data_IF_851258156313
#
_entry.id   IF_851258156313
#
_cell.length_a   1.000
_cell.length_b   1.000
_cell.length_c   1.000
_cell.angle_alpha   90.00
_cell.angle_beta   90.00
_cell.angle_gamma   90.00
#
_symmetry.space_group_name_H-M   'P 1'
#
loop_
_entity.id
_entity.type
_entity.pdbx_description
1 polymer ?
#
# COMPACT_ATOMS: atom_id res chain seq x y z
N UNK A 1 -4.34 43.38 -31.61
CA UNK A 1 -4.23 42.50 -31.54
C UNK A 1 -2.95 42.05 -31.23
N UNK A 2 -1.74 42.37 -31.66
CA UNK A 2 -0.58 41.92 -31.32
C UNK A 2 -0.05 41.97 -29.75
N UNK A 3 -0.75 42.59 -29.00
CA UNK A 3 -0.14 42.57 -27.60
C UNK A 3 -1.12 41.33 -26.61
N UNK A 4 -2.12 41.10 -27.13
CA UNK A 4 -3.18 40.00 -26.20
C UNK A 4 -2.38 38.18 -26.32
N UNK A 5 -1.49 38.46 -27.39
CA UNK A 5 -1.20 37.35 -27.60
C UNK A 5 0.34 37.22 -26.93
N UNK A 6 0.84 37.90 -26.42
CA UNK A 6 2.18 38.12 -25.73
C UNK A 6 2.09 37.71 -24.06
N UNK A 7 0.59 38.40 -23.54
CA UNK A 7 0.39 37.75 -21.91
C UNK A 7 0.18 36.41 -22.06
N UNK A 8 -0.20 35.93 -23.03
CA UNK A 8 -0.78 34.19 -22.78
C UNK A 8 0.44 33.33 -22.76
N UNK A 9 1.24 33.70 -23.61
CA UNK A 9 2.74 32.67 -23.67
C UNK A 9 3.47 32.42 -22.02
N UNK A 10 3.22 33.26 -21.16
CA UNK A 10 3.95 32.94 -19.97
C UNK A 10 3.15 32.44 -18.71
N UNK A 11 1.89 32.71 -19.10
CA UNK A 11 0.55 32.44 -18.04
C UNK A 11 0.39 30.88 -18.54
N UNK A 12 0.00 30.45 -19.77
CA UNK A 12 0.35 29.12 -20.05
C UNK A 12 1.80 28.17 -19.91
N UNK A 13 3.06 28.74 -19.82
CA UNK A 13 3.50 28.24 -19.56
C UNK A 13 3.72 27.90 -17.83
N UNK A 14 3.45 29.24 -17.33
CA UNK A 14 3.29 28.92 -15.73
C UNK A 14 2.26 27.83 -15.20
N UNK A 15 1.04 27.69 -15.82
CA UNK A 15 0.47 26.76 -15.44
C UNK A 15 0.55 25.35 -15.94
N UNK A 16 1.19 25.04 -16.65
CA UNK A 16 1.99 23.71 -17.25
C UNK A 16 3.06 23.42 -16.20
N UNK A 17 3.79 24.33 -16.35
CA UNK A 17 4.55 24.11 -14.89
C UNK A 17 4.29 24.03 -13.38
N UNK A 18 2.75 24.43 -12.99
CA UNK A 18 1.85 24.22 -11.71
C UNK A 18 1.23 23.00 -12.01
N UNK A 19 0.69 22.95 -13.28
CA UNK A 19 -0.18 21.70 -13.20
C UNK A 19 0.31 20.22 -13.84
N UNK A 20 1.90 20.07 -13.50
CA UNK A 20 2.11 18.74 -13.64
C UNK A 20 1.98 17.95 -11.65
N UNK A 21 0.74 17.25 -11.56
CA UNK A 21 0.72 16.27 -10.72
C UNK A 21 2.11 15.79 -10.93
N UNK A 22 3.09 15.73 -9.76
CA UNK A 22 4.12 14.45 -9.45
C UNK A 22 3.28 13.27 -9.26
N UNK A 23 3.26 12.75 -10.50
CA UNK A 23 2.66 11.27 -10.04
C UNK A 23 4.45 10.63 -9.52
N UNK A 24 3.76 10.40 -8.02
CA UNK A 24 4.97 9.33 -7.70
C UNK A 24 4.72 8.30 -7.74
N UNK A 25 5.29 7.84 -8.49
CA UNK A 25 5.38 6.53 -9.15
C UNK A 25 6.03 6.15 -7.90
N UNK A 26 5.25 5.15 -6.78
CA UNK A 26 5.91 4.50 -5.73
C UNK A 26 6.44 3.34 -6.85
N UNK A 27 7.45 3.55 -6.60
CA UNK A 27 8.57 1.96 -7.13
C UNK A 27 7.55 0.71 -6.64
N UNK A 28 6.68 -0.06 -6.61
CA UNK A 28 6.09 -1.15 -6.56
C UNK A 28 6.70 -2.07 -5.94
N UNK A 29 6.70 -2.39 -4.86
CA UNK A 29 6.72 -3.43 -3.82
C UNK A 29 5.31 -3.77 -4.64
N UNK A 30 5.23 -5.32 -5.41
CA UNK A 30 4.54 -6.49 -5.67
C UNK A 30 4.01 -6.06 -7.00
N UNK A 31 4.89 -6.10 -8.22
CA UNK A 31 4.79 -6.14 -9.64
C UNK A 31 4.81 -7.81 -10.13
N UNK A 32 4.63 -8.54 -9.39
CA UNK A 32 5.19 -9.54 -9.75
C UNK A 32 3.94 -10.38 -10.49
N UNK A 33 4.10 -11.49 -11.49
CA UNK A 33 2.66 -12.15 -11.96
C UNK A 33 1.77 -12.73 -11.19
N UNK A 34 2.78 -13.55 -10.14
CA UNK A 34 1.79 -14.66 -8.93
C UNK A 34 1.24 -13.56 -8.25
N UNK A 35 1.66 -12.24 -7.72
CA UNK A 35 1.17 -12.06 -6.77
C UNK A 35 -0.57 -11.21 -7.17
N UNK A 36 -0.26 -10.24 -8.44
CA UNK A 36 -1.67 -10.25 -9.50
C UNK A 36 -2.61 -11.23 -9.50
N UNK A 37 -2.16 -12.53 -9.77
CA UNK A 37 -3.30 -13.52 -10.12
C UNK A 37 -3.48 -14.17 -8.49
N UNK A 38 -3.19 -14.01 -7.89
CA UNK A 38 -2.98 -14.75 -6.41
C UNK A 38 -4.68 -13.58 -5.78
N UNK A 39 -4.10 -12.32 -5.82
CA UNK A 39 -5.16 -11.20 -5.43
C UNK A 39 -6.48 -11.15 -6.42
N UNK A 40 -6.71 -11.35 -7.68
CA UNK A 40 -7.33 -11.42 -8.15
C UNK A 40 -8.13 -12.93 -8.46
N UNK A 41 -7.89 -13.91 -7.52
CA UNK A 41 -7.77 -15.47 -7.65
C UNK A 41 -8.75 -15.70 -5.41
N UNK A 42 -8.22 -14.44 -5.13
CA UNK A 42 -8.96 -14.28 -3.99
C UNK A 42 -10.03 -13.40 -3.74
N UNK A 43 -9.92 -12.74 -4.97
CA UNK A 43 -11.04 -12.12 -4.53
C UNK A 43 -12.19 -12.51 -5.73
N UNK A 44 -11.93 -13.29 -6.77
CA UNK A 44 -12.91 -14.17 -7.53
C UNK A 44 -13.79 -14.85 -6.24
N UNK A 45 -12.67 -15.50 -5.55
CA UNK A 45 -13.29 -16.73 -4.37
C UNK A 45 -14.07 -15.77 -3.54
N UNK A 46 -14.04 -14.38 -3.00
CA UNK A 46 -15.06 -13.54 -1.97
C UNK A 46 -16.16 -13.47 -2.91
N UNK A 47 -16.37 -13.15 -4.16
CA UNK A 47 -17.49 -12.68 -4.64
C UNK A 47 -18.31 -13.45 -4.99
N UNK A 48 -17.45 -14.57 -5.67
CA UNK A 48 -18.10 -15.77 -6.18
C UNK A 48 -19.25 -17.05 -5.72
N UNK A 49 -18.14 -17.32 -4.13
CA UNK A 49 -18.17 -18.13 -3.15
C UNK A 49 -18.65 -17.87 -2.37
N UNK A 50 -18.43 -16.49 -1.68
CA UNK A 50 -18.55 -15.99 -0.22
C UNK A 50 -19.43 -15.28 -0.78
N UNK A 51 -19.90 -14.60 -1.22
CA UNK A 51 -21.01 -13.52 -1.68
C UNK A 51 -20.77 -11.86 -0.94
N UNK A 52 -18.91 -11.79 -1.02
CA UNK A 52 -18.78 -10.67 -0.44
C UNK A 52 -17.62 -9.56 -0.97
N UNK A 53 -17.79 -8.45 -0.69
CA UNK A 53 -17.46 -7.40 -1.54
C UNK A 53 -15.54 -7.54 -1.80
N UNK A 54 -15.26 -6.87 -2.94
CA UNK A 54 -13.68 -7.56 -3.22
C UNK A 54 -12.70 -6.75 -2.52
N UNK A 55 -11.56 -7.42 -1.94
CA UNK A 55 -10.71 -6.61 -1.62
C UNK A 55 -10.11 -5.23 -2.49
N UNK A 56 -10.06 -4.59 -1.96
CA UNK A 56 -8.96 -3.00 -2.69
C UNK A 56 -7.63 -2.97 -2.88
N UNK A 57 -6.69 -3.30 -3.42
CA UNK A 57 -5.58 -2.85 -3.40
C UNK A 57 -5.33 -2.03 -2.31
N UNK A 58 -3.99 -1.93 -1.93
CA UNK A 58 -3.48 -1.53 -0.42
C UNK A 58 -2.02 -1.84 -0.71
N UNK A 59 -1.26 -0.56 -1.50
CA UNK A 59 0.14 -0.45 -2.09
C UNK A 59 1.12 -0.44 -0.54
N UNK A 60 0.92 0.39 0.64
CA UNK A 60 1.48 -0.19 1.77
C UNK A 60 1.57 -1.61 2.31
N UNK A 61 0.43 -2.15 2.46
CA UNK A 61 0.55 -3.48 3.06
C UNK A 61 1.13 -4.64 1.77
N UNK A 62 1.00 -4.28 0.75
CA UNK A 62 1.66 -4.74 -0.32
C UNK A 62 3.43 -4.38 -0.16
N UNK A 63 4.02 -3.69 0.12
CA UNK A 63 5.24 -2.96 0.51
C UNK A 63 5.81 -3.58 1.81
N UNK A 64 4.55 -3.89 2.69
CA UNK A 64 4.96 -4.59 4.45
C UNK A 64 5.02 -6.38 3.56
N UNK A 65 4.24 -6.66 2.95
CA UNK A 65 4.34 -7.95 3.04
C UNK A 65 5.24 -8.37 2.13
N UNK A 66 5.61 -7.50 0.85
CA UNK A 66 7.23 -8.07 0.15
C UNK A 66 8.17 -8.12 1.19
N UNK A 67 8.50 -7.22 2.38
CA UNK A 67 9.59 -6.68 2.91
C UNK A 67 9.77 -8.42 4.09
N UNK A 68 7.91 -8.61 4.44
CA UNK A 68 8.42 -9.99 5.24
C UNK A 68 8.53 -10.87 4.65
N UNK A 69 8.07 -11.75 3.41
CA UNK A 69 8.55 -12.83 2.23
C UNK A 69 9.97 -12.83 2.41
N UNK A 70 10.65 -11.49 1.91
CA UNK A 70 12.03 -11.22 2.16
C UNK A 70 13.02 -11.70 3.24
N UNK A 71 12.31 -11.36 4.47
CA UNK A 71 12.63 -11.86 5.45
C UNK A 71 12.79 -13.30 5.75
N UNK A 72 11.20 -13.64 5.51
CA UNK A 72 11.01 -14.62 5.63
C UNK A 72 11.99 -15.78 4.98
N UNK A 73 12.15 -15.97 4.11
CA UNK A 73 13.36 -16.93 2.84
C UNK A 73 14.24 -16.08 3.50
N UNK A 74 15.21 -15.43 3.91
CA UNK A 74 16.51 -15.45 4.65
C UNK A 74 16.81 -16.28 6.09
N UNK A 75 14.96 -16.38 6.87
CA UNK A 75 15.36 -16.43 8.31
C UNK A 75 14.71 -18.44 8.60
N UNK A 76 13.87 -18.47 6.88
CA UNK A 76 13.18 -20.12 7.30
C UNK A 76 13.26 -20.56 5.83
N UNK A 77 13.87 -20.80 5.13
CA UNK A 77 13.61 -21.70 4.10
C UNK A 77 12.69 -22.57 4.01
N UNK A 78 11.85 -22.75 3.19
CA UNK A 78 10.68 -23.49 2.63
C UNK A 78 10.60 -25.05 2.45
N UNK A 79 11.01 -25.66 3.39
CA UNK A 79 11.48 -26.91 3.68
C UNK A 79 10.23 -27.78 3.54
N UNK A 80 9.39 -27.53 4.01
CA UNK A 80 8.12 -28.32 4.68
C UNK A 80 7.32 -27.35 4.53
N UNK A 81 6.03 -27.08 3.79
CA UNK A 81 4.94 -26.22 3.11
C UNK A 81 3.78 -26.49 4.42
N UNK A 82 4.14 -27.77 5.25
CA UNK A 82 2.91 -28.23 6.60
C UNK A 82 3.51 -27.50 8.05
N UNK A 83 4.51 -27.40 8.30
CA UNK A 83 5.23 -26.83 9.07
C UNK A 83 5.29 -24.95 9.76
N UNK A 84 5.20 -24.49 9.02
CA UNK A 84 4.95 -22.68 9.35
C UNK A 84 3.45 -22.52 9.67
N UNK A 85 2.86 -22.54 10.62
CA UNK A 85 1.41 -22.66 11.35
C UNK A 85 1.96 -21.11 11.92
N UNK A 86 2.07 -20.01 10.99
CA UNK A 86 1.69 -18.86 11.86
C UNK A 86 0.37 -18.41 12.30
N UNK A 87 0.19 -18.72 13.59
CA UNK A 87 -1.02 -18.41 14.58
C UNK A 87 -1.27 -16.82 14.64
N UNK A 88 -1.78 -16.06 14.13
CA UNK A 88 -2.04 -14.66 14.40
C UNK A 88 -3.06 -14.43 15.57
N UNK A 89 -2.10 -14.82 16.86
CA UNK A 89 -2.79 -14.69 18.11
C UNK A 89 -3.52 -13.29 18.72
N UNK A 90 -4.70 -13.42 18.89
CA UNK A 90 -5.85 -12.31 18.52
C UNK A 90 -5.42 -10.89 19.68
N UNK A 91 -4.16 -11.63 20.33
CA UNK A 91 -4.24 -10.59 21.86
C UNK A 91 -2.75 -9.99 21.62
N UNK A 92 -1.67 -10.58 20.81
CA UNK A 92 -0.41 -9.96 20.63
C UNK A 92 0.02 -8.82 19.48
N UNK A 93 0.13 -8.10 19.62
CA UNK A 93 0.96 -6.77 18.96
C UNK A 93 1.68 -7.68 17.47
N UNK A 94 1.14 -7.55 16.69
CA UNK A 94 2.13 -7.63 15.09
C UNK A 94 4.01 -7.53 15.51
N UNK A 95 3.88 -6.74 16.54
CA UNK A 95 5.45 -6.38 16.43
C UNK A 95 6.42 -7.55 17.56
N UNK A 96 6.10 -8.81 18.08
CA UNK A 96 5.97 -9.83 18.51
C UNK A 96 6.80 -11.13 17.46
N UNK A 97 6.34 -11.15 16.45
CA UNK A 97 6.76 -12.29 15.40
C UNK A 97 7.67 -12.06 14.20
N UNK A 98 7.83 -10.56 13.76
CA UNK A 98 8.89 -10.52 12.81
C UNK A 98 9.91 -9.71 13.49
N UNK A 99 11.18 -10.11 13.38
CA UNK A 99 12.29 -9.29 13.49
C UNK A 99 12.26 -7.73 12.62
N UNK A 100 12.65 -6.69 13.99
CA UNK A 100 12.72 -5.70 13.47
C UNK A 100 11.46 -5.07 12.35
N UNK A 101 10.10 -5.69 13.42
CA UNK A 101 9.05 -5.11 12.64
C UNK A 101 8.93 -3.85 12.37
N UNK A 102 9.10 -2.52 13.20
CA UNK A 102 8.72 -1.03 13.69
C UNK A 102 9.79 -1.18 11.64
N UNK A 103 10.51 -1.43 12.19
CA UNK A 103 11.56 -0.57 10.67
C UNK A 103 11.23 -1.16 9.41
N UNK A 104 10.54 -2.57 9.27
CA UNK A 104 9.87 -2.99 8.16
C UNK A 104 8.69 -1.80 7.87
N UNK A 105 8.12 -1.52 8.59
CA UNK A 105 6.94 -0.20 8.71
C UNK A 105 7.59 0.64 8.18
N UNK A 106 8.42 1.57 8.97
CA UNK A 106 9.32 2.72 8.58
C UNK A 106 9.68 2.41 6.97
N UNK A 107 10.09 1.62 6.82
CA UNK A 107 10.35 1.27 5.08
C UNK A 107 9.12 1.64 4.05
N UNK A 108 7.92 0.86 4.54
CA UNK A 108 6.86 1.24 3.74
C UNK A 108 6.07 2.31 4.46
N UNK A 109 6.50 3.16 5.14
CA UNK A 109 6.06 4.18 5.75
C UNK A 109 4.56 4.64 6.44
N UNK A 110 4.56 3.44 6.96
CA UNK A 110 3.35 2.95 7.76
C UNK A 110 3.46 3.28 8.92
N UNK A 111 2.30 3.98 9.77
CA UNK A 111 1.95 4.30 11.36
C UNK A 111 2.23 2.69 12.15
N UNK A 112 3.09 2.49 13.23
CA UNK A 112 2.55 1.31 13.93
C UNK A 112 1.30 1.27 14.36
N UNK A 113 0.58 2.46 15.04
CA UNK A 113 -1.02 2.45 15.53
C UNK A 113 -1.87 2.22 14.04
N UNK A 114 -1.51 2.36 13.30
CA UNK A 114 -2.78 1.95 12.22
C UNK A 114 -2.77 0.38 11.77
N UNK A 115 -1.86 -0.54 12.63
CA UNK A 115 -1.49 -1.76 12.37
C UNK A 115 -2.19 -3.10 13.05
N UNK A 116 -2.81 -2.63 14.53
CA UNK A 116 -3.45 -2.84 15.26
C UNK A 116 -4.89 -4.06 14.48
N UNK A 117 -5.67 -3.66 13.87
CA UNK A 117 -6.55 -4.21 13.58
C UNK A 117 -6.41 -5.25 11.90
N UNK A 118 -5.54 -5.54 11.78
CA UNK A 118 -4.68 -5.93 10.28
C UNK A 118 -4.64 -7.54 10.50
N UNK A 119 -4.40 -8.58 9.60
CA UNK A 119 -3.69 -9.72 10.18
C UNK A 119 -2.67 -9.78 8.90
N UNK A 120 -1.61 -10.36 8.85
CA UNK A 120 -0.58 -10.98 8.00
C UNK A 120 -0.38 -12.50 8.32
N UNK A 121 -0.87 -12.68 6.71
CA UNK A 121 -0.90 -14.20 6.23
C UNK A 121 -0.01 -15.00 5.38
N UNK A 122 1.26 -15.24 6.19
CA UNK A 122 2.36 -15.97 5.25
C UNK A 122 2.08 -17.08 5.06
N UNK A 123 2.65 -17.63 3.51
CA UNK A 123 2.31 -19.09 2.97
C UNK A 123 3.52 -18.80 2.46
N UNK A 124 3.71 -20.28 2.48
CA UNK A 124 5.43 -21.24 2.34
C UNK A 124 4.56 -21.95 0.83
N UNK A 125 4.92 -22.08 -0.71
CA UNK A 125 4.82 -23.04 -1.26
C UNK A 125 5.97 -22.90 -2.33
N UNK A 126 6.26 -24.25 -2.40
CA UNK A 126 7.30 -24.21 -3.81
C UNK A 126 6.83 -23.64 -5.19
N UNK A 127 7.79 -22.74 -5.60
CA UNK A 127 7.76 -22.10 -6.77
C UNK A 127 6.31 -21.58 -6.53
N UNK A 128 5.85 -21.11 -6.10
CA UNK A 128 4.81 -20.47 -5.99
C UNK A 128 2.94 -20.67 -6.97
N UNK A 129 3.32 -22.11 -6.69
CA UNK A 129 1.76 -22.81 -7.56
C UNK A 129 0.75 -22.57 -7.43
N UNK A 130 0.30 -21.68 -8.28
CA UNK A 130 -0.98 -20.67 -8.07
C UNK A 130 -1.93 -21.58 -7.10
N UNK A 131 -2.35 -22.98 -7.59
CA UNK A 131 -3.52 -23.84 -6.81
C UNK A 131 -3.12 -23.91 -5.77
N UNK A 132 -2.27 -24.28 -5.47
CA UNK A 132 -1.62 -24.65 -3.66
C UNK A 132 -1.38 -23.46 -3.59
N UNK A 133 -1.09 -22.30 -3.80
CA UNK A 133 -0.87 -20.71 -3.04
C UNK A 133 -2.62 -20.59 -2.27
N UNK A 134 -3.33 -20.73 -3.68
CA UNK A 134 -5.21 -20.31 -3.28
C UNK A 134 -5.41 -21.07 -2.10
N UNK A 135 -5.08 -22.38 -2.80
CA UNK A 135 -5.88 -23.60 -1.69
C UNK A 135 -5.19 -23.41 -0.03
N UNK A 136 -4.00 -22.98 0.10
CA UNK A 136 -3.33 -22.91 1.61
C UNK A 136 -4.25 -21.88 1.89
N UNK A 137 -4.95 -20.27 1.31
CA UNK A 137 -5.46 -19.59 1.98
C UNK A 137 -6.83 -19.60 2.71
N UNK A 138 -7.69 -20.88 1.34
CA UNK A 138 -9.06 -20.95 1.61
C UNK A 138 -9.30 -22.02 2.71
N UNK A 139 -8.21 -23.22 2.72
CA UNK A 139 -8.58 -24.30 3.26
C UNK A 139 -7.61 -24.45 4.58
N UNK A 140 -6.73 -23.06 5.02
CA UNK A 140 -6.02 -23.22 6.41
C UNK A 140 -6.79 -22.44 7.40
N UNK A 141 -6.01 -21.83 8.52
CA UNK A 141 -6.82 -21.16 9.27
C UNK A 141 -7.25 -19.88 8.21
N UNK A 142 -6.87 -19.67 7.34
CA UNK A 142 -6.51 -18.30 6.81
C UNK A 142 -7.43 -17.89 6.32
N UNK A 143 -8.50 -18.95 6.15
CA UNK A 143 -10.07 -19.26 5.35
C UNK A 143 -10.93 -18.31 5.94
N UNK A 144 -10.61 -18.20 7.55
CA UNK A 144 -11.57 -17.10 8.28
C UNK A 144 -11.80 -15.91 7.85
N UNK A 145 -10.23 -15.34 7.40
CA UNK A 145 -9.91 -13.90 7.62
C UNK A 145 -10.22 -13.88 5.99
N UNK A 146 -10.29 -14.28 5.16
CA UNK A 146 -11.19 -14.30 3.86
C UNK A 146 -12.69 -14.07 3.59
N UNK A 147 -12.82 -14.65 5.14
CA UNK A 147 -14.45 -14.81 4.76
C UNK A 147 -14.91 -13.76 5.90
N UNK A 148 -14.15 -12.62 6.77
CA UNK A 148 -14.08 -11.75 7.36
C UNK A 148 -14.43 -10.52 6.65
N UNK A 149 -16.09 -9.94 6.30
CA UNK A 149 -16.26 -8.57 5.74
C UNK A 149 -15.95 -7.20 6.69
N UNK A 150 -14.77 -7.39 7.67
CA UNK A 150 -14.37 -6.68 7.82
C UNK A 150 -13.24 -5.78 7.29
N UNK A 151 -12.74 -6.99 6.57
CA UNK A 151 -11.53 -6.72 6.28
C UNK A 151 -11.63 -5.93 4.58
N UNK A 152 -11.45 -5.17 4.16
CA UNK A 152 -11.99 -4.24 2.93
C UNK A 152 -10.77 -4.08 2.02
N UNK A 153 -9.54 -4.00 2.41
CA UNK A 153 -8.26 -3.79 1.91
C UNK A 153 -7.07 -4.85 1.42
N UNK A 154 -6.75 -5.15 0.57
CA UNK A 154 -5.03 -6.31 0.98
C UNK A 154 -3.79 -5.82 0.35
N UNK A 155 -2.85 -6.16 0.77
CA UNK A 155 -1.49 -6.01 -0.13
C UNK A 155 -1.07 -7.45 -0.06
N UNK A 156 -0.27 -7.83 -1.07
CA UNK A 156 0.46 -9.11 -1.43
C UNK A 156 1.68 -8.97 -1.86
N UNK A 157 2.64 -9.69 -1.15
CA UNK A 157 4.37 -9.56 -1.81
C UNK A 157 4.38 -11.32 -1.32
N UNK A 158 5.35 -10.93 -2.24
CA UNK A 158 6.30 -12.51 -2.66
C UNK A 158 7.61 -12.49 -2.37
N UNK A 159 8.18 -13.30 -2.08
CA UNK A 159 10.20 -13.64 -2.48
C UNK A 159 10.22 -15.17 -2.41
N UNK A 160 11.01 -15.69 -3.40
CA UNK A 160 11.17 -17.01 -3.54
C UNK A 160 9.91 -17.79 -3.31
N UNK A 161 9.96 -18.96 -2.68
CA UNK A 161 8.45 -19.61 -2.15
C UNK A 161 7.68 -18.99 -0.86
N UNK A 162 8.03 -18.10 -1.10
CA UNK A 162 7.06 -17.51 0.25
C UNK A 162 6.29 -16.25 -0.31
N UNK A 163 5.22 -16.06 0.42
CA UNK A 163 4.07 -15.26 -0.45
C UNK A 163 3.11 -14.90 1.03
N UNK A 164 2.87 -13.44 0.85
CA UNK A 164 3.03 -12.69 1.90
C UNK A 164 1.18 -12.29 1.91
N UNK A 165 0.04 -12.25 2.54
CA UNK A 165 -1.19 -11.52 2.66
C UNK A 165 -1.33 -11.01 3.61
N UNK A 166 -1.57 -9.40 3.09
CA UNK A 166 -1.80 -8.57 4.43
C UNK A 166 -3.16 -8.08 4.34
N UNK A 167 -4.07 -7.90 4.98
CA UNK A 167 -5.55 -7.83 5.01
C UNK A 167 -5.82 -6.44 6.25
N UNK A 168 -6.11 -5.64 5.74
CA UNK A 168 -6.05 -3.98 6.02
C UNK A 168 -8.03 -3.96 6.46
N UNK A 169 -8.02 -3.19 7.96
CA UNK A 169 -9.66 -2.95 7.61
C UNK A 169 -9.48 -1.16 7.42
N UNK A 170 -10.61 -0.72 6.89
CA UNK A 170 -11.23 0.90 6.58
C UNK A 170 -11.03 1.98 8.22
N UNK A 171 -10.17 0.90 9.29
CA UNK A 171 -10.16 1.85 10.39
C UNK A 171 -9.25 2.58 10.84
N UNK A 172 -9.14 3.78 11.40
CA UNK A 172 -7.48 4.33 11.88
C UNK A 172 -6.76 3.47 12.41
N UNK A 173 -7.20 2.40 13.43
CA UNK A 173 -6.03 1.32 13.21
C UNK A 173 -5.62 -0.02 12.74
N UNK A 174 -6.57 0.17 11.57
CA UNK A 174 -6.28 -1.01 10.81
C UNK A 174 -5.78 -0.61 9.34
N UNK A 175 -5.82 0.26 8.53
CA UNK A 175 -5.66 0.62 7.72
C UNK A 175 -4.11 0.73 6.72
N UNK A 176 -3.13 0.37 7.54
CA UNK A 176 -1.98 0.06 7.19
C UNK A 176 -1.41 1.90 6.39
N UNK A 177 -2.11 2.69 7.24
CA UNK A 177 -1.91 4.05 6.34
C UNK A 177 -0.38 4.62 7.08
N UNK A 178 0.12 5.94 6.38
CA UNK A 178 1.12 6.94 6.99
C UNK A 178 0.98 7.21 8.17
N UNK A 179 1.27 8.04 8.82
CA UNK A 179 1.19 9.08 9.52
C UNK A 179 0.55 10.39 8.89
N UNK A 180 -0.47 10.59 9.40
CA UNK A 180 -0.88 11.89 8.42
C UNK A 180 0.58 12.75 7.86
N UNK A 181 0.58 13.49 6.69
CA UNK A 181 1.42 13.98 6.35
C UNK A 181 1.00 15.73 7.12
N UNK A 182 2.08 15.71 8.02
CA UNK A 182 1.63 17.49 8.64
C UNK A 182 2.31 18.11 7.59
N UNK A 183 1.13 18.75 6.71
CA UNK A 183 1.46 20.01 6.11
C UNK A 183 2.25 21.07 6.75
N UNK A 184 3.32 20.90 6.96
CA UNK A 184 4.01 21.76 7.49
C UNK A 184 3.41 23.36 7.00
N UNK A 185 2.75 24.19 7.87
CA UNK A 185 2.51 25.52 7.25
C UNK A 185 3.07 26.40 6.30
N UNK A 186 4.85 26.23 5.77
CA UNK A 186 5.47 26.11 4.84
C UNK A 186 5.07 26.53 3.36
N UNK A 187 4.28 25.28 2.71
CA UNK A 187 3.72 25.12 1.51
C UNK A 187 2.58 26.54 1.32
N UNK A 188 1.69 26.31 1.98
CA UNK A 188 1.15 27.50 2.14
C UNK A 188 1.56 28.75 2.22
N UNK A 189 2.53 28.94 2.83
CA UNK A 189 3.03 30.76 3.14
C UNK A 189 3.48 30.65 1.88
N UNK A 190 4.41 29.91 0.57
CA UNK A 190 4.77 29.75 0.02
C UNK A 190 4.26 30.28 -1.51
N UNK A 191 2.74 29.69 -1.33
CA UNK A 191 1.83 29.75 -2.48
C UNK A 191 1.22 30.72 -2.27
N UNK A 192 0.86 31.44 -1.16
CA UNK A 192 0.15 33.27 -0.45
C UNK A 192 1.27 34.05 -1.13
N UNK A 193 2.99 33.56 -1.01
CA UNK A 193 3.73 34.81 -1.53
C UNK A 193 4.18 34.81 -2.69
N UNK A 194 4.03 33.93 -3.66
CA UNK A 194 3.98 33.98 -4.81
C UNK A 194 2.77 34.83 -5.96
N UNK A 195 1.18 34.32 -4.83
CA UNK A 195 0.14 34.74 -5.71
C UNK A 195 -0.19 36.70 -5.23
N UNK A 196 0.75 36.80 -3.96
CA UNK A 196 0.94 38.79 -4.02
C UNK A 196 2.22 38.60 -4.46
N UNK A 197 2.86 38.86 -4.89
CA UNK A 197 3.86 38.92 -6.06
C UNK A 197 3.53 38.96 -7.33
N UNK A 198 2.63 37.88 -7.52
CA UNK A 198 1.98 38.27 -9.20
C UNK A 198 1.05 39.32 -9.14
N UNK A 199 0.18 39.65 -8.28
CA UNK A 199 -0.81 40.81 -7.94
C UNK A 199 -0.09 41.92 -8.20
N UNK A 200 1.30 41.89 -7.36
CA UNK A 200 1.93 43.28 -7.38
C UNK A 200 2.57 43.92 -8.77
N UNK A 201 2.98 42.52 -9.45
CA UNK A 201 3.58 43.05 -10.74
C UNK A 201 2.43 43.12 -11.98
N UNK A 202 1.09 42.58 -11.72
CA UNK A 202 0.17 42.98 -12.41
C UNK A 202 -0.17 44.64 -12.09
N UNK A 203 0.20 45.30 -10.91
CA UNK A 203 -0.42 46.33 -10.49
C UNK A 203 0.38 47.86 -11.58
N UNK A 204 1.90 46.76 -11.77
CA UNK A 204 2.68 47.97 -11.89
C UNK A 204 3.21 47.75 -13.65
N UNK A 205 2.10 46.87 -13.79
CA UNK A 205 2.34 46.87 -15.60
C UNK A 205 0.71 47.85 -16.31
N UNK A 206 0.29 48.32 -14.95
CA UNK A 206 -1.17 48.87 -15.84
C UNK A 206 -1.13 50.26 -15.20
N UNK A 207 -0.10 50.86 -14.75
CA UNK A 207 -0.02 52.35 -14.71
C UNK A 207 0.75 52.49 -15.43
#
# INVERSE_FOLDING_TARGET
MAALLKLSLPIIILLILHGMPFLSYSDGCGDDKEEKQLFKDINSYRESVLYLPVFIPNAKAACLADKIADQLKKDKPCLDAHSYRYTPDNNRRLNSTFKDFDKLLSRCHINVNTTADGAILPVCVAKLDETTVLNNYRNSQYGRYLKDSNFTHAGIGSDDDWIVVILSTNTSTGSFSGAPISLAPSFLGMVIASLFSCLLLINIVFV
#
